data_IF_921803473097
#
_entry.id   IF_921803473097
#
_cell.length_a   1.000
_cell.length_b   1.000
_cell.length_c   1.000
_cell.angle_alpha   90.00
_cell.angle_beta   90.00
_cell.angle_gamma   90.00
#
_symmetry.space_group_name_H-M   'P 1'
#
loop_
_entity.id
_entity.type
_entity.pdbx_description
1 polymer ?
#
# COMPACT_ATOMS: atom_id res chain seq x y z
N UNK A 1 19.35 -13.59 3.57
CA UNK A 1 18.77 -12.76 2.83
C UNK A 1 17.86 -11.78 3.12
N UNK A 2 18.13 -10.73 2.10
CA UNK A 2 17.11 -9.56 2.37
C UNK A 2 15.64 -9.88 2.07
N UNK A 3 14.67 -9.19 2.95
CA UNK A 3 13.25 -9.04 3.19
C UNK A 3 12.48 -8.70 1.83
N UNK A 4 11.58 -9.27 0.87
CA UNK A 4 11.33 -8.42 0.17
C UNK A 4 10.47 -7.24 0.63
N UNK A 5 10.51 -6.11 0.25
CA UNK A 5 9.59 -4.27 0.25
C UNK A 5 8.53 -4.89 -0.37
N UNK A 6 7.58 -4.45 0.34
CA UNK A 6 6.16 -4.24 0.09
C UNK A 6 5.40 -3.10 0.40
N UNK A 7 4.44 -2.30 -0.58
CA UNK A 7 4.30 -1.02 -0.54
C UNK A 7 2.93 -1.24 -0.12
N UNK A 8 2.76 -0.64 0.78
CA UNK A 8 1.42 -0.33 1.07
C UNK A 8 0.14 0.54 0.64
N UNK A 9 -0.62 0.20 -0.31
CA UNK A 9 -1.93 1.74 -0.92
C UNK A 9 -2.93 1.28 -0.02
N UNK A 10 -3.41 3.04 0.17
CA UNK A 10 -4.26 3.43 0.76
C UNK A 10 -5.34 2.28 1.30
N UNK A 11 -5.81 1.59 0.43
CA UNK A 11 -7.02 0.87 0.66
C UNK A 11 -6.59 -0.15 1.16
N UNK A 12 -5.29 -0.83 1.60
CA UNK A 12 -4.90 -1.65 2.58
C UNK A 12 -5.02 -1.31 3.99
N UNK A 13 -4.71 -0.09 4.31
CA UNK A 13 -4.69 0.28 5.71
C UNK A 13 -6.67 0.56 5.85
N UNK A 14 -7.05 0.83 4.60
CA UNK A 14 -8.63 1.02 5.35
C UNK A 14 -9.28 0.04 5.56
N UNK A 15 -9.08 -1.25 4.44
CA UNK A 15 -9.83 -2.27 4.97
C UNK A 15 -9.20 -3.08 6.00
N UNK A 16 -7.87 -3.21 6.54
CA UNK A 16 -7.33 -3.77 7.35
C UNK A 16 -7.90 -3.17 8.47
N UNK A 17 -8.35 -1.75 8.95
CA UNK A 17 -9.00 -1.13 10.11
C UNK A 17 -10.26 -1.54 9.97
N UNK A 18 -11.10 -1.75 8.90
CA UNK A 18 -12.44 -2.01 9.13
C UNK A 18 -13.06 -3.40 9.02
N UNK A 19 -11.76 -4.37 8.88
CA UNK A 19 -12.27 -5.98 8.91
C UNK A 19 -11.02 -6.72 9.56
N UNK A 20 -11.12 -6.80 11.00
CA UNK A 20 -9.76 -7.50 11.79
C UNK A 20 -10.22 -9.50 11.20
N UNK A 21 -11.17 -9.10 10.00
CA UNK A 21 -10.88 -10.97 9.79
C UNK A 21 -10.66 -11.06 8.29
N UNK A 22 -10.36 -9.76 8.02
CA UNK A 22 -9.74 -9.38 6.30
C UNK A 22 -9.07 -10.08 5.81
N UNK A 23 -8.53 -10.16 5.01
CA UNK A 23 -7.30 -10.20 4.30
C UNK A 23 -6.00 -9.45 4.55
N UNK A 24 -6.24 -8.49 4.41
CA UNK A 24 -5.85 -7.04 4.59
C UNK A 24 -5.18 -7.02 6.35
N UNK A 25 -6.03 -7.06 6.66
CA UNK A 25 -5.55 -6.85 8.43
C UNK A 25 -4.69 -8.54 8.57
N UNK A 26 -5.15 -9.30 7.94
CA UNK A 26 -4.28 -10.81 8.22
C UNK A 26 -3.00 -10.65 7.66
N UNK A 27 -2.65 -10.21 6.51
CA UNK A 27 -1.12 -9.69 6.60
C UNK A 27 -0.46 -8.86 6.68
N UNK A 28 -1.28 -7.71 7.39
CA UNK A 28 0.01 -6.46 7.93
C UNK A 28 0.06 -7.20 9.54
N UNK A 29 -1.06 -8.50 10.26
CA UNK A 29 -0.67 -8.66 11.60
C UNK A 29 0.12 -10.49 11.55
N UNK A 30 0.74 -10.54 10.53
CA UNK A 30 1.13 -11.80 10.17
C UNK A 30 2.28 -12.10 9.44
N UNK A 31 2.62 -11.28 8.50
CA UNK A 31 3.70 -11.58 7.65
C UNK A 31 5.07 -10.43 7.85
N UNK A 32 4.68 -9.48 9.14
CA UNK A 32 6.00 -8.85 9.53
C UNK A 32 7.34 -9.23 9.75
N UNK A 33 7.59 -10.46 10.04
CA UNK A 33 8.94 -11.08 10.14
C UNK A 33 9.54 -11.57 8.47
N UNK A 34 8.05 -11.65 7.89
CA UNK A 34 9.15 -12.33 5.85
C UNK A 34 9.22 -11.41 5.63
N UNK A 35 8.59 -10.05 5.38
CA UNK A 35 8.54 -9.10 4.29
C UNK A 35 9.03 -7.66 5.33
N UNK A 36 9.18 -6.55 4.75
CA UNK A 36 9.31 -5.10 4.98
C UNK A 36 8.39 -4.81 4.69
N UNK A 37 7.49 -4.00 5.37
CA UNK A 37 6.17 -2.92 4.63
C UNK A 37 6.75 -1.69 4.86
N UNK A 38 6.12 -0.99 4.08
CA UNK A 38 6.49 0.24 3.47
C UNK A 38 5.11 1.27 3.03
N UNK A 39 5.16 2.25 3.24
CA UNK A 39 4.33 3.21 2.27
C UNK A 39 5.07 4.43 2.73
N UNK A 40 4.17 5.68 1.84
CA UNK A 40 4.54 7.12 2.05
C UNK A 40 4.01 7.92 2.34
N UNK A 41 4.38 9.20 3.24
CA UNK A 41 3.63 10.21 3.81
C UNK A 41 2.47 10.60 3.09
N UNK A 42 2.24 10.34 1.78
CA UNK A 42 0.89 10.92 0.88
C UNK A 42 -0.16 9.88 1.39
N UNK A 43 -0.10 8.39 1.20
CA UNK A 43 -0.85 7.40 1.94
C UNK A 43 -1.17 7.86 3.20
N UNK A 44 -0.58 8.14 4.10
CA UNK A 44 -0.83 8.61 5.47
C UNK A 44 -2.08 9.88 4.89
N UNK A 45 -1.40 10.51 4.43
CA UNK A 45 -2.43 11.63 4.44
C UNK A 45 -3.82 11.15 3.64
N UNK A 46 -4.11 10.69 2.85
CA UNK A 46 -5.35 10.17 2.28
C UNK A 46 -5.92 9.50 3.39
N UNK A 47 -5.34 8.57 4.38
CA UNK A 47 -6.08 7.68 5.44
C UNK A 47 -7.08 8.65 6.15
N UNK A 48 -6.01 9.76 6.56
CA UNK A 48 -6.25 10.51 7.61
C UNK A 48 -7.90 11.26 6.78
N UNK A 49 -7.03 11.84 5.18
CA UNK A 49 -8.73 12.20 5.01
C UNK A 49 -9.94 11.20 5.11
N UNK A 50 -9.71 9.97 4.22
CA UNK A 50 -10.77 9.59 4.51
C UNK A 50 -11.60 8.72 5.48
N UNK A 51 -10.63 8.97 6.80
CA UNK A 51 -11.10 9.18 8.45
C UNK A 51 -11.95 10.04 8.82
N UNK A 52 -11.45 10.97 8.56
CA UNK A 52 -12.21 12.82 8.95
C UNK A 52 -13.60 12.99 7.82
N UNK A 53 -13.21 12.21 6.92
CA UNK A 53 -14.75 12.20 5.69
C UNK A 53 -15.69 11.70 5.99
N UNK A 54 -15.18 9.83 6.07
CA UNK A 54 -16.19 8.74 5.88
C UNK A 54 -16.34 8.23 7.17
N UNK A 55 -15.96 8.52 8.31
CA UNK A 55 -15.59 7.76 9.42
C UNK A 55 -15.35 9.00 10.50
N UNK A 56 -16.03 9.90 10.63
CA UNK A 56 -16.04 10.87 11.92
C UNK A 56 -16.44 10.13 12.94
N UNK A 57 -17.32 9.40 12.60
CA UNK A 57 -18.19 8.91 14.06
C UNK A 57 -17.45 7.67 14.72
N UNK A 58 -16.47 7.40 14.36
CA UNK A 58 -15.15 6.44 14.86
C UNK A 58 -14.26 6.75 14.87
N UNK A 59 -14.25 7.19 15.47
CA UNK A 59 -12.54 8.29 16.42
C UNK A 59 -11.31 7.16 16.75
N UNK A 60 -12.03 6.11 17.16
CA UNK A 60 -10.64 5.20 17.79
C UNK A 60 -10.28 4.05 16.06
N UNK A 61 -10.02 4.65 15.10
CA UNK A 61 -9.94 4.06 14.35
C UNK A 61 -8.64 4.88 13.88
N UNK A 62 -8.44 5.71 14.01
CA UNK A 62 -7.22 6.59 13.95
C UNK A 62 -6.08 6.28 15.30
N UNK A 63 -6.35 5.70 15.93
CA UNK A 63 -5.44 4.94 17.58
C UNK A 63 -5.14 3.60 16.68
N UNK A 64 -6.37 2.56 16.36
CA UNK A 64 -6.10 1.25 15.58
C UNK A 64 -5.12 1.78 14.50
N UNK A 65 -5.05 2.55 13.78
CA UNK A 65 -4.14 2.71 12.76
C UNK A 65 -2.58 2.72 13.52
N UNK A 66 -2.34 3.76 14.40
CA UNK A 66 -1.06 4.15 14.96
C UNK A 66 -0.82 2.49 15.30
N UNK A 67 -1.52 1.72 16.16
CA UNK A 67 -1.30 0.49 16.41
C UNK A 67 -0.96 -0.42 15.43
N UNK A 68 -1.64 -0.07 14.56
CA UNK A 68 -1.35 -0.91 13.35
C UNK A 68 0.36 -0.42 12.20
N UNK A 69 0.62 0.39 12.58
CA UNK A 69 1.78 0.86 11.51
C UNK A 69 2.73 0.05 12.65
N UNK A 70 2.74 0.00 13.92
CA UNK A 70 3.45 -0.64 14.96
C UNK A 70 3.37 -1.46 14.69
N UNK A 71 2.44 -2.22 14.89
CA UNK A 71 2.54 -3.82 15.11
C UNK A 71 3.10 -4.45 13.70
N UNK A 72 2.85 -3.86 12.87
CA UNK A 72 3.49 -4.20 11.00
C UNK A 72 4.99 -4.04 10.96
N UNK A 73 5.55 -2.93 11.67
CA UNK A 73 6.36 -2.32 11.51
C UNK A 73 6.54 -1.73 10.49
N UNK A 74 5.79 -0.35 9.90
CA UNK A 74 5.55 0.02 8.42
C UNK A 74 6.67 1.08 8.63
N UNK A 75 7.30 1.08 7.84
CA UNK A 75 8.56 2.10 7.57
C UNK A 75 7.68 3.23 6.11
N UNK A 76 7.64 4.38 6.68
CA UNK A 76 6.63 5.59 6.31
C UNK A 76 7.90 6.04 5.31
N UNK A 77 7.80 6.11 4.24
CA UNK A 77 8.90 6.85 3.01
C UNK A 77 8.44 7.95 2.91
N UNK A 78 9.96 9.49 2.30
CA UNK A 78 8.80 10.72 2.28
C UNK A 78 8.43 10.36 0.73
N UNK A 79 7.16 11.30 0.14
CA UNK A 79 7.01 11.24 -1.19
C UNK A 79 8.14 11.50 -2.69
N UNK A 80 8.14 10.61 -3.07
CA UNK A 80 8.86 10.63 -4.66
C UNK A 80 8.65 12.23 -5.09
N UNK A 81 9.75 12.86 -5.56
CA UNK A 81 9.75 13.94 -6.48
C UNK A 81 8.78 14.02 -7.46
N UNK A 82 8.33 15.17 -7.28
CA UNK A 82 7.10 15.75 -8.39
C UNK A 82 6.85 15.45 -9.48
N UNK A 83 8.07 15.64 -10.26
CA UNK A 83 8.69 14.91 -11.47
C UNK A 83 8.54 13.82 -11.55
N UNK A 84 8.75 12.60 -10.89
CA UNK A 84 8.21 11.31 -11.36
C UNK A 84 7.00 11.04 -11.42
N UNK A 85 6.43 11.54 -10.39
CA UNK A 85 4.85 11.37 -10.14
C UNK A 85 4.11 12.01 -11.47
N UNK A 86 4.66 13.59 -11.67
CA UNK A 86 3.80 13.84 -13.12
C UNK A 86 3.66 12.71 -13.84
N UNK A 87 5.21 11.96 -14.33
CA UNK A 87 5.21 11.44 -15.65
C UNK A 87 4.84 10.37 -15.82
N UNK A 88 4.10 10.05 -14.19
CA UNK A 88 3.21 8.94 -14.24
C UNK A 88 1.54 9.16 -14.71
N UNK A 89 1.09 10.50 -14.75
CA UNK A 89 -0.02 10.75 -14.79
C UNK A 89 -0.48 10.28 -15.91
N UNK A 90 0.10 9.92 -17.38
CA UNK A 90 -0.25 9.65 -18.66
C UNK A 90 -0.29 7.69 -18.44
N UNK A 91 -0.19 7.07 -17.20
CA UNK A 91 -0.35 5.73 -17.23
C UNK A 91 -1.63 5.42 -16.16
N UNK A 92 -1.85 6.39 -14.90
CA UNK A 92 -2.73 6.25 -13.94
C UNK A 92 -3.17 7.16 -13.47
N UNK A 93 -4.03 7.37 -12.55
CA UNK A 93 -4.67 8.77 -12.59
C UNK A 93 -4.06 9.83 -11.24
N UNK A 94 -4.11 11.21 -11.64
CA UNK A 94 -3.34 12.22 -10.30
C UNK A 94 -3.29 12.04 -8.93
N UNK A 95 -4.32 11.17 -8.50
CA UNK A 95 -4.49 10.54 -7.01
C UNK A 95 -3.76 9.57 -6.89
N UNK A 96 -3.53 8.22 -7.73
CA UNK A 96 -2.33 7.29 -7.53
C UNK A 96 -1.41 7.50 -7.98
N UNK A 97 -0.81 8.42 -9.02
CA UNK A 97 0.44 8.69 -9.36
C UNK A 97 1.36 8.99 -8.29
N UNK A 98 1.19 9.31 -7.41
CA UNK A 98 2.30 9.45 -5.89
C UNK A 98 2.22 7.99 -5.19
N UNK A 99 1.31 7.17 -5.03
CA UNK A 99 1.65 5.64 -4.72
C UNK A 99 2.37 4.77 -5.82
N UNK A 100 1.94 5.09 -6.56
CA UNK A 100 2.93 4.06 -8.10
C UNK A 100 4.36 4.71 -7.83
N UNK A 101 4.44 5.81 -7.86
CA UNK A 101 5.81 6.51 -7.97
C UNK A 101 6.94 5.81 -6.84
N UNK A 102 6.11 5.71 -5.58
CA UNK A 102 7.15 5.44 -4.79
C UNK A 102 7.20 3.82 -4.66
N UNK A 103 6.18 2.95 -4.80
CA UNK A 103 6.03 1.46 -5.15
C UNK A 103 7.31 1.03 -6.23
N UNK A 104 7.22 1.82 -7.38
CA UNK A 104 7.99 1.21 -8.38
C UNK A 104 9.41 1.84 -7.95
N UNK A 105 9.98 2.86 -6.69
CA UNK A 105 11.59 3.41 -6.40
C UNK A 105 12.04 2.17 -5.44
N UNK A 106 12.60 0.90 -6.24
CA UNK A 106 12.92 -0.18 -4.87
C UNK A 106 12.05 -1.22 -4.43
N UNK A 107 10.87 -1.39 -4.27
CA UNK A 107 9.88 -1.89 -3.72
C UNK A 107 10.17 -3.33 -4.72
N UNK A 108 9.54 -4.50 -4.25
CA UNK A 108 9.09 -6.12 -5.02
C UNK A 108 7.82 -5.85 -5.15
N UNK A 109 7.32 -5.12 -4.38
CA UNK A 109 5.39 -5.72 -4.01
C UNK A 109 4.79 -4.34 -4.24
N UNK A 110 4.00 -4.34 -4.70
CA UNK A 110 2.74 -3.26 -4.32
C UNK A 110 1.53 -3.66 -4.24
N UNK A 111 1.04 -3.33 -2.81
CA UNK A 111 -0.25 -4.10 -2.43
C UNK A 111 -1.39 -3.43 -2.26
N UNK A 112 -2.31 -4.03 -3.23
CA UNK A 112 -3.43 -3.07 -2.96
C UNK A 112 -5.09 -3.63 -3.74
N UNK A 113 -5.77 -3.15 -2.99
CA UNK A 113 -7.32 -3.41 -3.42
C UNK A 113 -8.04 -2.49 -5.10
N UNK A 114 -6.94 -1.65 -4.97
CA UNK A 114 -7.80 -0.30 -6.42
C UNK A 114 -7.10 -1.30 -7.63
N UNK A 115 -8.43 -1.50 -8.40
CA UNK A 115 -8.06 -1.93 -10.05
C UNK A 115 -7.53 -1.45 -10.84
N UNK A 116 -7.63 -0.03 -10.73
CA UNK A 116 -6.65 1.06 -11.62
C UNK A 116 -5.33 0.33 -11.42
N UNK A 117 -4.59 0.04 -10.95
CA UNK A 117 -3.02 -0.67 -10.70
C UNK A 117 -2.92 -1.65 -11.20
N UNK A 118 -4.45 -2.33 -12.36
CA UNK A 118 -3.92 -3.69 -12.78
C UNK A 118 -4.35 -3.41 -13.99
N UNK A 119 -4.46 -2.35 -14.79
CA UNK A 119 -4.38 -1.63 -16.05
C UNK A 119 -2.87 -2.28 -16.77
N UNK A 120 -3.24 -2.89 -18.21
CA UNK A 120 -2.38 -3.93 -18.72
C UNK A 120 -0.90 -2.80 -18.87
N UNK A 121 -1.16 -1.36 -19.10
CA UNK A 121 0.48 -0.25 -18.99
C UNK A 121 0.74 -0.63 -17.69
N UNK A 122 -0.11 -0.59 -16.54
CA UNK A 122 0.53 -0.36 -15.30
C UNK A 122 1.33 -1.45 -14.65
N UNK A 123 0.79 -2.48 -15.24
CA UNK A 123 1.36 -4.08 -15.02
C UNK A 123 2.36 -4.03 -16.09
N UNK A 124 2.71 -3.56 -16.93
CA UNK A 124 4.01 -3.41 -17.92
C UNK A 124 5.08 -3.02 -17.49
N UNK A 125 4.76 -1.83 -16.88
CA UNK A 125 5.43 -0.68 -16.80
C UNK A 125 6.03 -1.30 -15.01
N UNK A 126 5.35 -1.75 -14.85
CA UNK A 126 5.84 -2.36 -12.95
C UNK A 126 6.90 -3.45 -13.51
N UNK A 127 6.31 -4.38 -13.89
CA UNK A 127 7.19 -5.72 -14.53
C UNK A 127 8.65 -5.72 -15.18
N UNK A 128 8.77 -4.02 -16.20
CA UNK A 128 9.70 -3.67 -16.21
C UNK A 128 11.28 -2.54 -15.02
N UNK A 129 10.18 -2.76 -13.92
CA UNK A 129 11.50 -1.83 -12.99
C UNK A 129 10.80 -3.04 -12.12
N UNK A 130 10.50 -4.81 -12.38
CA UNK A 130 10.73 -5.41 -11.22
C UNK A 130 10.09 -5.82 -10.16
N UNK A 131 8.40 -4.98 -10.15
CA UNK A 131 7.16 -4.27 -9.67
C UNK A 131 6.48 -5.52 -9.71
N UNK A 132 5.96 -6.10 -8.57
CA UNK A 132 4.57 -7.29 -9.06
C UNK A 132 3.80 -6.78 -8.16
N UNK A 133 2.82 -6.26 -8.68
CA UNK A 133 0.99 -5.22 -8.23
C UNK A 133 0.22 -6.92 -7.83
N UNK A 134 0.01 -7.02 -6.46
CA UNK A 134 -0.93 -8.06 -6.08
C UNK A 134 -1.86 -7.79 -5.13
N UNK A 135 -3.25 -8.42 -5.21
CA UNK A 135 -4.16 -8.07 -4.33
C UNK A 135 -4.07 -9.03 -2.94
N UNK A 136 -4.60 -8.88 -2.13
CA UNK A 136 -4.14 -8.81 -0.82
C UNK A 136 -4.51 -10.94 -0.90
N UNK A 137 -5.64 -11.63 -1.53
CA UNK A 137 -5.47 -12.82 -1.37
C UNK A 137 -4.49 -13.49 -2.55
N UNK A 138 -4.26 -12.84 -3.54
CA UNK A 138 -2.44 -13.30 -4.52
C UNK A 138 -1.64 -13.18 -3.37
N UNK A 139 -1.26 -12.68 -2.58
CA UNK A 139 -0.10 -11.89 -1.94
C UNK A 139 -0.06 -13.15 -0.78
N UNK A 140 -1.29 -13.34 -0.43
CA UNK A 140 -1.37 -14.69 1.11
C UNK A 140 -1.44 -16.05 0.34
N UNK A 141 -1.86 -16.06 -0.73
CA UNK A 141 -1.37 -17.52 -1.60
C UNK A 141 0.24 -17.49 -2.15
N UNK A 142 0.75 -16.35 -2.63
CA UNK A 142 2.21 -16.52 -2.87
C UNK A 142 3.40 -17.09 -1.62
N UNK A 143 2.85 -16.20 -0.64
CA UNK A 143 3.84 -16.26 0.70
C UNK A 143 3.60 -17.09 1.95
N UNK A 144 2.40 -18.22 1.23
CA UNK A 144 1.68 -19.23 2.28
C UNK A 144 3.03 -20.17 1.90
N UNK A 145 3.23 -21.08 3.27
CA UNK A 145 4.04 -22.10 3.29
C UNK A 145 3.46 -23.40 4.32
#
# INVERSE_FOLDING_TARGET
>A
MAKPAVFLDTSIFITALLSAKGGSFYILNTFQDRVDFCTNEYVLSEIEDVLQNKFSDKPDLRTKLFLLLGTADVTILPNRPKAEVTRLKKYISEKDAPILASALAGNNYLLTLDNEFFGQKIIELASSKKLTILKPKTFIETFKF
#
